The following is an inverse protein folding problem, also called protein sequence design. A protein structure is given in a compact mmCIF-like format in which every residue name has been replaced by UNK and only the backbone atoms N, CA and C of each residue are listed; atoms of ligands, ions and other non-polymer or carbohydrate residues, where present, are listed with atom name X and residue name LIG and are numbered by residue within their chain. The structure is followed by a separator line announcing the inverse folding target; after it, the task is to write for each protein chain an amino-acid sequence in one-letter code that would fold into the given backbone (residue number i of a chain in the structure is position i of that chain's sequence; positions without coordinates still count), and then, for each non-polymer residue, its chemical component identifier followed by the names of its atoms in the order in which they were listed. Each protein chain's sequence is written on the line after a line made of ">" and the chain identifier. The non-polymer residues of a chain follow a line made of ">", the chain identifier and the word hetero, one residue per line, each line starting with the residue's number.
data_IF_795110558274
#
_entry.id   IF_795110558274
#
_cell.length_a   1.000
_cell.length_b   1.000
_cell.length_c   1.000
_cell.angle_alpha   90.00
_cell.angle_beta   90.00
_cell.angle_gamma   90.00
#
_symmetry.space_group_name_H-M   'P 1'
#
loop_
_entity.id
_entity.type
_entity.pdbx_description
1 polymer ?
#
# COMPACT_ATOMS: atom_id res chain seq x y z
N UNK A 1 11.63 8.54 -8.60
CA UNK A 1 12.91 8.05 -8.96
C UNK A 1 13.21 9.27 -9.50
N UNK A 2 14.02 10.01 -9.30
CA UNK A 2 14.69 11.41 -10.21
C UNK A 2 15.69 11.13 -11.40
N UNK A 3 15.12 11.48 -11.86
CA UNK A 3 15.45 10.47 -13.61
C UNK A 3 16.87 11.17 -14.06
N UNK A 4 16.81 12.70 -14.15
CA UNK A 4 17.91 12.70 -14.34
C UNK A 4 19.02 12.78 -13.79
N UNK A 5 18.90 12.64 -12.36
CA UNK A 5 20.22 12.78 -11.25
C UNK A 5 20.54 11.16 -11.86
N UNK A 6 19.85 10.06 -11.59
CA UNK A 6 20.14 8.17 -11.40
C UNK A 6 20.74 8.05 -13.17
N UNK A 7 20.49 9.29 -13.98
CA UNK A 7 21.48 8.83 -15.51
C UNK A 7 22.61 9.21 -15.06
N UNK A 8 22.92 10.41 -14.54
CA UNK A 8 24.08 10.93 -13.86
C UNK A 8 24.92 10.38 -13.13
N UNK A 9 24.22 9.66 -12.38
CA UNK A 9 24.76 9.21 -11.41
C UNK A 9 25.24 7.91 -11.93
N UNK A 10 24.08 6.86 -13.17
CA UNK A 10 25.01 5.79 -14.04
C UNK A 10 25.95 5.79 -15.02
N UNK A 11 26.33 7.16 -14.85
CA UNK A 11 27.12 7.59 -16.45
C UNK A 11 28.69 7.51 -15.41
N UNK A 12 28.48 7.82 -13.86
CA UNK A 12 29.72 7.90 -13.31
C UNK A 12 30.29 6.65 -12.61
N UNK A 13 29.28 5.81 -12.45
CA UNK A 13 29.44 4.43 -11.41
C UNK A 13 30.49 3.70 -11.55
N UNK A 14 31.40 3.64 -12.70
CA UNK A 14 32.72 3.63 -12.96
C UNK A 14 33.97 4.38 -12.15
N UNK A 15 33.57 5.14 -11.53
CA UNK A 15 34.17 5.97 -10.14
C UNK A 15 33.83 5.90 -8.80
N UNK A 16 33.05 5.11 -8.74
CA UNK A 16 32.23 4.82 -7.54
C UNK A 16 32.47 3.14 -7.16
N UNK A 17 32.48 2.41 -5.67
CA UNK A 17 32.40 1.05 -5.31
C UNK A 17 31.42 1.16 -3.98
N UNK A 18 30.80 0.21 -3.61
CA UNK A 18 29.92 0.07 -2.71
C UNK A 18 29.07 1.03 -2.82
N UNK A 19 27.90 1.24 -3.31
CA UNK A 19 27.16 1.75 -3.32
C UNK A 19 25.78 1.74 -2.80
N UNK A 20 25.12 1.94 -1.82
CA UNK A 20 23.63 1.41 -1.03
C UNK A 20 23.07 2.56 -1.44
N UNK A 21 21.87 1.69 -2.43
CA UNK A 21 20.91 2.73 -2.42
C UNK A 21 19.65 2.61 -1.26
N UNK A 22 18.79 3.53 -0.95
CA UNK A 22 17.55 3.04 -0.58
C UNK A 22 16.23 3.70 -1.25
N UNK A 23 15.30 2.80 -1.61
CA UNK A 23 14.11 3.11 -2.34
C UNK A 23 12.96 1.87 -2.22
N UNK A 24 11.81 2.76 -2.86
CA UNK A 24 11.01 1.45 -2.84
C UNK A 24 9.88 1.72 -3.35
N UNK A 25 9.04 0.71 -4.17
CA UNK A 25 7.85 0.87 -5.22
C UNK A 25 8.38 1.56 -6.50
N UNK A 26 9.43 1.14 -6.92
CA UNK A 26 9.78 1.76 -8.57
C UNK A 26 8.65 1.55 -9.72
N UNK A 27 8.24 2.77 -10.00
CA UNK A 27 7.73 2.67 -10.79
C UNK A 27 8.14 3.02 -12.50
N UNK A 28 9.33 2.92 -12.49
CA UNK A 28 10.50 2.98 -13.37
C UNK A 28 11.93 2.52 -13.02
N UNK A 29 12.17 1.49 -13.91
CA UNK A 29 13.58 0.86 -14.00
C UNK A 29 14.89 2.17 -13.81
N UNK A 30 15.74 2.03 -12.54
CA UNK A 30 16.84 3.36 -12.82
C UNK A 30 17.76 2.93 -13.45
N UNK A 31 18.53 3.72 -14.04
CA UNK A 31 19.86 3.49 -15.42
C UNK A 31 20.79 3.42 -14.39
N UNK A 32 20.99 3.40 -13.00
CA UNK A 32 21.72 2.34 -12.20
C UNK A 32 21.49 1.04 -12.13
N UNK A 33 20.52 0.35 -12.18
CA UNK A 33 20.22 -1.14 -12.71
C UNK A 33 20.81 -1.86 -13.84
N UNK A 34 21.13 -0.87 -14.91
CA UNK A 34 21.46 -1.01 -16.25
C UNK A 34 23.22 -1.19 -16.16
N UNK A 35 23.63 -0.63 -15.41
CA UNK A 35 25.63 -0.59 -15.85
C UNK A 35 26.44 -1.68 -15.41
N UNK A 36 27.11 -1.64 -16.27
CA UNK A 36 28.14 -2.97 -15.96
C UNK A 36 28.22 -3.76 -14.68
N UNK A 37 28.32 -5.01 -14.33
CA UNK A 37 28.53 -5.61 -13.18
C UNK A 37 28.03 -4.64 -12.18
N UNK A 38 27.12 -4.11 -12.28
CA UNK A 38 25.64 -3.55 -11.10
C UNK A 38 25.87 -4.69 -9.94
N UNK A 39 25.59 -5.94 -9.66
CA UNK A 39 25.63 -6.64 -8.69
C UNK A 39 27.09 -6.84 -7.69
N UNK A 40 27.94 -5.85 -7.97
CA UNK A 40 29.31 -5.55 -7.95
C UNK A 40 29.67 -4.48 -7.29
N UNK A 41 28.97 -3.41 -7.54
CA UNK A 41 29.20 -2.09 -7.60
C UNK A 41 28.00 -1.38 -6.45
N UNK A 42 26.89 -2.06 -6.62
CA UNK A 42 25.50 -1.13 -5.65
C UNK A 42 24.71 -2.56 -4.91
N UNK A 43 24.26 -2.34 -3.57
CA UNK A 43 23.65 -2.92 -2.85
C UNK A 43 21.62 -1.59 -3.28
N UNK A 44 20.75 -2.47 -3.45
CA UNK A 44 19.45 -1.49 -3.56
C UNK A 44 18.49 -2.29 -2.57
N UNK A 45 18.23 -1.04 -1.52
CA UNK A 45 17.45 -1.72 -0.12
C UNK A 45 15.95 -1.34 -0.94
N UNK A 46 15.03 -2.28 -1.01
CA UNK A 46 13.79 -2.20 -0.67
C UNK A 46 12.66 -2.42 0.33
N UNK A 47 12.19 -1.35 1.08
CA UNK A 47 10.51 -2.18 1.75
C UNK A 47 9.69 -2.46 1.23
N UNK A 48 9.46 -2.36 -0.39
CA UNK A 48 8.55 -2.49 -0.45
C UNK A 48 8.59 -2.82 -2.14
N UNK A 49 8.22 -4.33 -2.94
CA UNK A 49 8.63 -4.64 -3.91
C UNK A 49 7.81 -4.61 -4.78
N UNK A 50 8.34 -4.09 -6.06
CA UNK A 50 7.27 -4.11 -7.31
C UNK A 50 7.89 -5.64 -8.19
N UNK A 51 7.69 -4.92 -9.25
CA UNK A 51 8.74 -6.13 -10.87
C UNK A 51 9.92 -5.82 -10.74
N UNK A 52 9.82 -4.44 -10.47
CA UNK A 52 11.47 -4.33 -10.98
C UNK A 52 12.36 -4.53 -9.54
N UNK A 53 12.13 -4.25 -8.73
CA UNK A 53 12.70 -4.78 -7.57
C UNK A 53 12.92 -6.28 -7.75
N UNK A 54 11.97 -6.96 -7.58
CA UNK A 54 11.64 -8.53 -8.00
C UNK A 54 13.20 -8.81 -8.89
N UNK A 55 12.96 -7.66 -9.83
CA UNK A 55 14.32 -8.28 -10.86
C UNK A 55 15.48 -8.16 -10.57
N UNK A 56 15.69 -6.98 -10.03
CA UNK A 56 16.73 -6.51 -8.85
C UNK A 56 17.66 -7.95 -7.94
N UNK A 57 16.31 -7.82 -7.07
CA UNK A 57 16.46 -8.99 -6.41
C UNK A 57 17.33 -10.60 -7.06
N UNK A 58 16.57 -11.15 -8.26
CA UNK A 58 17.12 -11.90 -9.26
C UNK A 58 18.34 -11.85 -9.75
N UNK A 59 18.89 -10.57 -9.97
CA UNK A 59 19.96 -10.42 -10.53
C UNK A 59 21.53 -9.79 -9.59
N UNK A 60 20.84 -10.52 -8.19
CA UNK A 60 22.00 -10.47 -7.20
C UNK A 60 22.42 -8.91 -6.32
N UNK A 61 21.58 -8.19 -7.08
CA UNK A 61 21.76 -6.46 -5.82
C UNK A 61 20.76 -5.51 -5.08
N UNK A 62 19.54 -6.37 -5.51
CA UNK A 62 18.16 -6.32 -4.71
C UNK A 62 17.71 -6.21 -3.54
N UNK A 63 17.63 -5.99 -2.42
CA UNK A 63 17.31 -6.94 -0.84
C UNK A 63 16.23 -6.32 -0.73
N UNK A 64 15.25 -7.02 0.60
CA UNK A 64 13.77 -6.46 1.42
C UNK A 64 14.43 -6.14 2.62
N UNK A 65 14.00 -4.83 3.38
CA UNK A 65 14.18 -4.40 3.88
C UNK A 65 13.00 -4.25 5.02
N UNK A 66 12.83 -5.66 5.90
CA UNK A 66 11.21 -5.84 6.30
C UNK A 66 11.26 -4.79 7.53
N UNK A 67 10.70 -3.74 6.69
CA UNK A 67 9.79 -2.12 7.32
C UNK A 67 8.00 -2.19 7.46
N UNK A 68 7.48 -1.77 8.80
CA UNK A 68 6.06 -1.30 8.71
C UNK A 68 6.23 -0.04 8.00
N UNK A 69 5.37 0.67 7.21
CA UNK A 69 5.30 2.06 6.33
C UNK A 69 5.47 3.56 7.59
N UNK A 70 4.09 2.83 8.11
CA UNK A 70 4.27 3.94 8.93
C UNK A 70 5.92 4.61 9.96
N UNK A 71 6.98 3.46 10.47
CA UNK A 71 7.58 3.35 11.00
C UNK A 71 8.99 3.94 10.15
N UNK A 72 9.04 4.55 8.64
CA UNK A 72 9.74 5.03 8.07
C UNK A 72 10.67 6.34 8.37
N UNK A 73 9.56 7.24 8.42
CA UNK A 73 10.14 8.73 9.11
C UNK A 73 11.42 8.63 10.43
N UNK A 74 10.62 7.38 11.27
CA UNK A 74 11.72 7.21 12.62
C UNK A 74 12.61 6.01 12.48
N UNK A 75 12.63 5.30 11.17
CA UNK A 75 13.55 4.48 11.45
C UNK A 75 14.65 5.35 10.41
N UNK A 76 14.74 6.37 9.60
CA UNK A 76 15.54 7.29 8.67
C UNK A 76 16.21 7.84 10.38
N UNK A 77 15.38 8.58 11.26
CA UNK A 77 15.70 9.66 12.49
C UNK A 77 17.23 9.14 13.40
N UNK A 78 16.48 7.98 13.75
CA UNK A 78 16.96 7.13 15.14
C UNK A 78 17.60 5.75 14.53
N UNK A 79 17.55 4.94 13.69
CA UNK A 79 18.55 3.91 13.09
C UNK A 79 19.20 3.76 12.07
N UNK A 80 19.17 4.80 11.03
CA UNK A 80 19.46 4.80 9.55
C UNK A 80 20.67 5.54 10.14
N UNK A 81 22.31 4.76 10.63
CA UNK A 81 23.43 5.63 10.90
C UNK A 81 23.60 7.11 9.86
N UNK A 82 23.55 6.86 8.88
CA UNK A 82 23.60 7.91 7.97
C UNK A 82 23.72 7.63 6.10
N UNK A 83 22.89 8.79 5.91
CA UNK A 83 22.57 8.95 4.42
C UNK A 83 23.80 9.94 3.95
N UNK A 84 24.72 9.69 2.74
CA UNK A 84 25.68 10.55 2.10
C UNK A 84 24.70 11.47 1.39
N UNK A 85 23.78 11.06 0.73
CA UNK A 85 23.23 12.38 -0.50
C UNK A 85 21.48 11.79 -0.22
N UNK A 86 20.91 12.61 -0.08
CA UNK A 86 19.32 12.75 -0.66
C UNK A 86 19.40 13.30 -2.20
N UNK A 87 18.80 12.50 -2.85
CA UNK A 87 18.41 12.72 -4.43
C UNK A 87 17.01 12.63 -4.66
N UNK A 88 16.17 14.09 -4.38
CA UNK A 88 14.77 13.57 -4.70
C UNK A 88 13.91 14.31 -5.47
N UNK A 89 12.92 14.09 -5.92
CA UNK A 89 12.25 15.20 -7.11
C UNK A 89 10.98 15.51 -6.43
N UNK A 90 11.19 17.32 -6.95
CA UNK A 90 10.11 18.06 -6.41
C UNK A 90 9.69 19.00 -7.82
N UNK A 91 8.22 19.03 -7.50
CA UNK A 91 7.27 20.39 -7.95
C UNK A 91 8.48 21.64 -8.28
N UNK A 92 8.26 22.00 -8.95
CA UNK A 92 8.70 23.66 -8.96
C UNK A 92 9.03 24.36 -7.75
N UNK A 93 9.32 25.33 -7.73
CA UNK A 93 9.63 26.00 -6.58
C UNK A 93 8.70 27.47 -6.31
N UNK A 94 7.79 27.43 -5.40
CA UNK A 94 6.64 28.57 -5.44
C UNK A 94 7.65 29.70 -4.87
N UNK A 95 6.74 30.73 -4.80
CA UNK A 95 7.06 32.05 -4.77
C UNK A 95 8.11 32.79 -3.09
N UNK A 96 7.96 31.53 -2.18
CA UNK A 96 8.16 31.89 -0.79
C UNK A 96 9.29 30.53 -0.90
N UNK A 97 9.82 30.30 -2.07
CA UNK A 97 11.88 29.72 -1.72
C UNK A 97 11.30 27.71 -1.53
N UNK A 98 9.84 27.60 -1.47
CA UNK A 98 9.09 25.95 -0.99
C UNK A 98 9.14 25.21 -2.41
N UNK A 99 10.00 23.68 -2.35
CA UNK A 99 9.80 22.45 -3.35
C UNK A 99 8.62 22.02 -2.75
N UNK A 100 7.51 21.69 -3.43
CA UNK A 100 6.74 20.59 -2.57
C UNK A 100 7.43 19.22 -3.51
N UNK A 101 7.10 18.45 -2.24
CA UNK A 101 7.47 17.23 -2.47
C UNK A 101 6.17 15.93 -3.42
N UNK A 102 5.21 17.57 -3.81
CA UNK A 102 4.26 16.33 -5.18
C UNK A 102 3.40 15.16 -4.34
N UNK A 103 3.00 14.62 -5.44
CA UNK A 103 2.29 13.29 -3.96
C UNK A 103 2.95 12.31 -3.73
N UNK A 104 3.92 12.91 -2.94
CA UNK A 104 4.77 11.97 -1.98
C UNK A 104 5.40 12.84 -0.70
N UNK A 105 4.60 13.14 -0.15
CA UNK A 105 5.19 13.34 1.13
C UNK A 105 5.79 12.70 2.29
N UNK A 106 4.90 11.45 2.69
CA UNK A 106 5.64 9.90 3.18
C UNK A 106 6.60 10.25 3.86
N UNK A 107 7.82 9.48 3.43
CA UNK A 107 9.03 9.86 4.73
C UNK A 107 10.34 10.95 4.11
N UNK A 108 10.12 12.10 2.81
CA UNK A 108 10.88 12.48 1.94
C UNK A 108 12.09 13.54 2.84
N UNK A 109 11.36 14.28 3.92
CA UNK A 109 11.80 14.95 5.17
C UNK A 109 12.37 14.24 5.77
N UNK A 110 12.10 13.19 6.19
CA UNK A 110 12.66 12.37 7.09
C UNK A 110 14.34 12.07 6.40
N UNK A 111 14.09 11.89 5.15
CA UNK A 111 15.48 11.58 4.78
C UNK A 111 16.21 12.88 4.72
N UNK A 112 15.71 13.34 4.07
CA UNK A 112 16.47 14.97 3.92
C UNK A 112 17.11 15.52 5.13
N UNK A 113 17.08 15.21 6.59
CA UNK A 113 16.69 15.81 7.93
C UNK A 113 18.04 15.05 8.47
N UNK A 114 18.32 13.24 7.89
CA UNK A 114 19.52 13.06 7.87
C UNK A 114 20.81 12.53 6.93
N UNK A 115 20.31 13.36 5.88
CA UNK A 115 21.15 13.78 4.76
C UNK A 115 22.57 14.42 4.68
N UNK A 116 24.19 14.39 4.27
CA UNK A 116 25.04 15.52 4.65
C UNK A 116 24.73 16.57 3.53
N UNK A 117 24.26 15.81 1.81
CA UNK A 117 23.71 16.65 0.88
C UNK A 117 22.64 16.29 0.58
N UNK A 118 21.57 17.39 -0.32
CA UNK A 118 20.77 17.14 -0.20
C UNK A 118 20.43 17.80 -1.61
N UNK A 119 20.50 16.60 -2.66
CA UNK A 119 20.33 17.40 -4.58
C UNK A 119 18.81 17.24 -5.01
N UNK A 120 17.70 18.71 -5.24
CA UNK A 120 16.51 18.25 -5.88
C UNK A 120 16.56 18.00 -7.24
N UNK A 121 15.95 17.18 -7.81
CA UNK A 121 15.72 17.29 -9.31
C UNK A 121 14.04 18.30 -9.45
N UNK A 122 14.17 18.97 -9.80
CA UNK A 122 12.68 19.95 -10.23
C UNK A 122 12.22 19.64 -11.33
N UNK A 123 11.18 18.98 -11.13
CA UNK A 123 10.31 18.60 -12.70
C UNK A 123 9.13 19.05 -12.66
N UNK A 124 9.32 20.17 -13.80
CA UNK A 124 8.11 20.97 -14.17
C UNK A 124 7.05 19.92 -14.37
N UNK A 125 6.76 18.78 -14.53
CA UNK A 125 5.52 17.86 -14.85
C UNK A 125 5.02 17.25 -13.35
N UNK A 126 6.01 17.33 -12.04
CA UNK A 126 5.18 16.89 -10.65
C UNK A 126 4.47 18.01 -10.31
N UNK A 127 3.15 17.36 -10.05
CA UNK A 127 2.21 18.44 -9.48
C UNK A 127 2.94 18.52 -8.44
N UNK A 128 1.77 19.86 -7.72
CA UNK A 128 2.27 20.77 -6.53
C UNK A 128 1.15 20.26 -5.57
N UNK A 129 1.10 19.21 -4.52
CA UNK A 129 0.41 18.91 -3.79
C UNK A 129 0.72 19.58 -2.51
N UNK A 130 -0.55 19.85 -1.86
CA UNK A 130 -1.02 20.56 -0.75
C UNK A 130 -0.45 20.14 0.35
N UNK A 131 -0.03 20.14 1.65
CA UNK A 131 -0.25 19.43 2.77
C UNK A 131 -0.68 20.53 4.10
N UNK A 132 0.59 20.83 4.48
CA UNK A 132 0.73 21.55 5.72
C UNK A 132 1.88 21.32 6.62
N UNK A 133 2.62 20.27 6.68
CA UNK A 133 3.47 19.87 7.00
C UNK A 133 4.38 18.20 6.71
N UNK A 134 5.59 18.73 6.65
CA UNK A 134 6.77 17.51 6.12
C UNK A 134 6.08 17.69 4.56
N UNK A 135 5.58 18.70 3.73
CA UNK A 135 5.29 17.98 2.47
C UNK A 135 6.08 18.90 1.28
N UNK A 136 6.91 19.34 2.17
CA UNK A 136 8.07 19.75 0.83
C UNK A 136 9.16 20.34 1.97
N UNK A 137 10.49 20.63 1.01
CA UNK A 137 11.94 21.71 1.66
C UNK A 137 12.05 22.80 1.13
N UNK A 138 12.77 23.81 2.00
CA UNK A 138 13.16 25.41 1.67
C UNK A 138 14.17 25.38 1.28
N UNK A 139 14.44 26.04 -0.09
CA UNK A 139 15.42 26.14 -0.96
C UNK A 139 17.03 26.15 0.23
N UNK A 140 16.86 26.83 1.24
CA UNK A 140 17.85 26.68 2.28
C UNK A 140 18.04 25.80 3.07
N UNK A 141 17.40 24.47 2.40
CA UNK A 141 18.15 23.62 2.75
C UNK A 141 18.70 22.62 1.87
N UNK A 142 18.35 23.27 0.83
CA UNK A 142 19.07 22.34 -0.38
C UNK A 142 20.41 22.46 -0.77
N UNK A 143 21.03 21.69 -1.34
CA UNK A 143 22.46 21.86 -1.70
C UNK A 143 23.08 22.05 -3.19
N UNK A 144 22.32 21.49 -4.04
CA UNK A 144 22.28 21.03 -5.43
C UNK A 144 20.93 21.61 -5.99
N UNK A 145 20.72 22.00 -7.24
CA UNK A 145 19.47 22.05 -7.76
C UNK A 145 19.63 21.68 -9.16
N UNK A 146 18.47 20.63 -10.06
CA UNK A 146 18.82 19.49 -11.73
C UNK A 146 17.65 19.91 -11.74
N UNK A 147 17.12 21.17 -13.09
CA UNK A 147 16.06 21.08 -13.68
C UNK A 147 15.53 19.38 -14.59
N UNK A 148 14.66 19.37 -14.54
CA UNK A 148 13.95 18.15 -15.55
C UNK A 148 12.66 18.34 -16.06
N UNK A 149 12.39 17.85 -17.01
CA UNK A 149 11.35 17.76 -17.81
C UNK A 149 10.55 16.37 -17.85
N UNK A 150 10.99 15.34 -17.16
CA UNK A 150 10.75 13.70 -17.17
C UNK A 150 8.99 13.85 -16.75
N UNK A 151 8.24 13.29 -17.98
CA UNK A 151 6.66 12.80 -17.81
C UNK A 151 6.92 11.96 -16.50
N UNK A 152 5.82 12.23 -15.18
CA UNK A 152 5.66 11.70 -14.04
C UNK A 152 4.72 10.22 -14.94
N UNK A 153 5.65 9.14 -13.92
CA UNK A 153 5.12 7.55 -14.13
C UNK A 153 3.67 7.28 -14.12
N UNK A 154 3.04 7.25 -15.05
CA UNK A 154 1.36 6.44 -15.06
C UNK A 154 1.44 4.81 -14.88
N UNK A 155 0.65 4.82 -13.59
CA UNK A 155 -0.28 3.30 -13.40
C UNK A 155 -1.27 3.36 -14.46
N UNK A 156 -1.08 2.22 -15.07
CA UNK A 156 -2.65 1.80 -15.68
C UNK A 156 -3.54 1.45 -14.79
N UNK A 157 -4.73 1.87 -15.67
CA UNK A 157 -6.02 1.75 -15.00
C UNK A 157 -6.28 0.04 -14.50
N UNK A 158 -5.56 -0.56 -14.47
CA UNK A 158 -5.97 -2.11 -14.70
C UNK A 158 -6.59 -2.71 -15.62
N UNK A 159 -6.50 -3.73 -15.92
CA UNK A 159 -7.80 -4.84 -16.57
C UNK A 159 -8.95 -4.54 -15.89
N UNK A 160 -9.95 -4.83 -17.39
CA UNK A 160 -11.28 -4.85 -17.04
C UNK A 160 -11.72 -5.86 -15.26
N UNK A 161 -12.59 -5.29 -14.80
CA UNK A 161 -13.24 -5.79 -13.36
C UNK A 161 -13.48 -7.37 -13.75
N UNK A 162 -13.16 -8.57 -13.38
CA UNK A 162 -13.64 -9.37 -13.28
C UNK A 162 -14.69 -10.09 -12.21
N UNK A 163 -15.74 -10.90 -13.06
CA UNK A 163 -16.42 -11.45 -12.03
C UNK A 163 -16.48 -11.17 -10.64
N UNK A 164 -15.25 -11.80 -10.20
CA UNK A 164 -14.34 -11.96 -8.86
C UNK A 164 -14.55 -10.90 -8.49
N UNK A 165 -13.84 -10.20 -8.92
CA UNK A 165 -13.59 -8.71 -8.30
C UNK A 165 -15.26 -8.25 -8.06
N UNK A 166 -15.73 -8.16 -9.49
CA UNK A 166 -17.45 -7.62 -8.76
C UNK A 166 -18.17 -8.21 -8.09
N UNK A 167 -17.78 -9.54 -7.58
CA UNK A 167 -18.73 -9.89 -6.60
C UNK A 167 -18.05 -9.32 -4.96
N UNK A 168 -16.79 -9.58 -4.94
CA UNK A 168 -16.16 -9.03 -3.55
C UNK A 168 -16.61 -7.23 -3.81
N UNK A 169 -16.13 -6.44 -4.59
CA UNK A 169 -16.53 -5.05 -4.36
C UNK A 169 -17.75 -5.10 -3.87
N UNK A 170 -18.86 -5.96 -4.35
CA UNK A 170 -20.37 -5.65 -3.88
C UNK A 170 -20.64 -6.07 -2.62
N UNK A 171 -19.96 -7.35 -1.93
CA UNK A 171 -20.21 -7.59 -0.55
C UNK A 171 -19.71 -6.92 0.43
N UNK A 172 -18.40 -5.77 -0.04
CA UNK A 172 -17.84 -4.82 0.51
C UNK A 172 -19.14 -3.44 0.88
N UNK A 173 -19.05 -3.05 -0.55
CA UNK A 173 -19.48 -1.51 -0.62
C UNK A 173 -21.36 -1.13 -0.19
N UNK A 174 -22.07 -2.93 -0.14
CA UNK A 174 -23.25 -3.35 1.06
C UNK A 174 -22.49 -2.86 2.85
N UNK A 175 -21.55 -2.69 2.75
CA UNK A 175 -21.01 -2.37 4.45
C UNK A 175 -20.69 -1.36 4.61
N UNK A 176 -20.63 -0.38 3.39
CA UNK A 176 -20.20 0.93 3.91
C UNK A 176 -21.07 2.12 4.38
N UNK A 177 -21.50 2.87 5.18
CA UNK A 177 -22.06 3.70 5.69
C UNK A 177 -22.01 4.78 4.72
N UNK A 178 -22.84 5.75 4.92
CA UNK A 178 -22.45 6.91 4.73
C UNK A 178 -21.84 8.07 5.53
N UNK A 179 -20.92 8.88 5.09
CA UNK A 179 -20.04 9.42 5.81
C UNK A 179 -18.87 8.90 6.52
N UNK A 180 -18.82 7.51 6.02
CA UNK A 180 -17.40 6.70 6.15
C UNK A 180 -16.12 7.60 5.70
N UNK A 181 -15.04 7.03 6.62
CA UNK A 181 -13.64 7.61 5.53
C UNK A 181 -12.94 6.10 5.42
N UNK A 182 -12.37 6.46 3.77
CA UNK A 182 -12.12 5.53 3.34
C UNK A 182 -11.07 5.52 2.93
N UNK A 183 -10.18 3.95 2.96
CA UNK A 183 -8.35 3.54 2.82
C UNK A 183 -9.16 2.39 1.66
N UNK A 184 -8.05 2.74 0.64
CA UNK A 184 -7.99 1.39 -0.48
C UNK A 184 -6.74 1.29 -0.60
N UNK A 185 -6.73 -0.27 -0.96
CA UNK A 185 -5.12 -0.68 -1.33
C UNK A 185 -5.46 0.03 -3.22
N UNK A 186 -4.00 -1.41 -3.75
CA UNK A 186 -3.95 -1.14 -4.88
C UNK A 186 -4.55 -2.54 -5.17
N UNK A 187 -4.73 -2.08 -6.74
CA UNK A 187 -5.09 -3.38 -7.66
C UNK A 187 -6.63 -3.34 -8.05
N UNK A 188 -7.01 -4.40 -9.08
CA UNK A 188 -8.30 -4.90 -9.31
C UNK A 188 -9.27 -4.43 -8.91
N UNK A 189 -9.50 -5.21 -7.76
CA UNK A 189 -10.14 -5.09 -6.62
C UNK A 189 -10.79 -3.98 -6.03
N UNK A 190 -9.66 -3.03 -5.52
CA UNK A 190 -9.95 -1.91 -4.77
C UNK A 190 -10.59 -1.13 -5.84
N UNK A 191 -9.69 -1.00 -7.25
CA UNK A 191 -10.51 -0.17 -8.21
C UNK A 191 -11.93 -0.34 -8.38
N UNK A 192 -12.05 -1.89 -8.47
CA UNK A 192 -13.84 -2.36 -8.98
C UNK A 192 -14.59 -1.71 -7.82
N UNK A 193 -14.31 -1.97 -6.29
CA UNK A 193 -14.37 -0.93 -5.34
C UNK A 193 -15.20 0.27 -5.65
N UNK A 194 -13.94 1.09 -5.83
CA UNK A 194 -13.85 2.52 -6.03
C UNK A 194 -14.79 2.83 -7.28
N UNK A 195 -14.98 2.34 -8.69
CA UNK A 195 -16.22 2.16 -9.28
C UNK A 195 -17.43 2.17 -8.80
N UNK A 196 -17.78 1.24 -8.18
CA UNK A 196 -18.93 1.03 -7.84
C UNK A 196 -19.73 2.17 -6.54
N UNK A 197 -18.40 2.08 -5.66
CA UNK A 197 -18.30 3.38 -4.59
C UNK A 197 -19.15 4.62 -5.79
N UNK A 198 -18.70 4.76 -6.88
CA UNK A 198 -18.67 6.44 -7.48
C UNK A 198 -19.91 5.94 -8.43
N UNK A 199 -20.79 5.34 -8.12
CA UNK A 199 -21.72 4.97 -9.19
C UNK A 199 -23.00 4.17 -7.48
N UNK A 200 -22.80 4.56 -6.21
CA UNK A 200 -24.05 3.78 -5.62
C UNK A 200 -24.57 5.21 -5.16
N UNK A 201 -25.53 4.98 -4.20
CA UNK A 201 -26.39 6.17 -3.26
C UNK A 201 -25.13 6.27 -1.94
N UNK A 202 -24.14 6.55 -1.88
CA UNK A 202 -23.19 6.67 -0.90
C UNK A 202 -23.05 7.81 -0.89
N UNK A 203 -23.08 8.45 0.52
CA UNK A 203 -22.19 10.02 0.37
C UNK A 203 -22.06 10.49 1.91
N UNK A 204 -21.37 11.84 1.70
CA UNK A 204 -20.36 12.43 2.83
C UNK A 204 -19.06 11.89 2.92
N UNK A 205 -18.39 10.91 1.89
CA UNK A 205 -17.55 10.00 2.31
C UNK A 205 -16.13 10.56 2.87
N UNK A 206 -15.15 10.36 3.47
CA UNK A 206 -14.04 11.38 3.46
C UNK A 206 -12.72 10.02 2.63
N UNK A 207 -11.89 10.73 3.08
CA UNK A 207 -10.49 9.92 2.65
C UNK A 207 -9.50 10.11 3.45
N UNK A 208 -8.39 9.37 4.06
CA UNK A 208 -7.29 9.32 4.67
C UNK A 208 -6.68 7.88 4.34
N UNK A 209 -5.79 7.53 3.62
CA UNK A 209 -5.10 6.53 2.28
C UNK A 209 -3.68 6.61 3.11
N UNK A 210 -2.83 5.41 2.56
CA UNK A 210 -1.86 5.63 2.50
C UNK A 210 -1.66 6.15 0.84
N UNK A 211 -2.14 5.02 0.00
CA UNK A 211 -2.18 5.52 -1.62
C UNK A 211 -3.11 6.29 -1.99
N UNK A 212 -3.23 7.49 -2.52
CA UNK A 212 -4.14 7.96 -2.82
C UNK A 212 -4.33 7.19 -4.72
N UNK A 213 -5.49 6.64 -5.46
CA UNK A 213 -5.35 6.16 -6.20
C UNK A 213 -6.55 7.21 -7.34
N UNK A 214 -6.56 6.63 -8.53
CA UNK A 214 -7.76 7.26 -9.67
C UNK A 214 -9.10 7.05 -9.43
N UNK A 215 -9.15 5.79 -8.39
CA UNK A 215 -10.17 5.36 -8.37
C UNK A 215 -11.17 6.24 -7.45
N UNK A 216 -10.13 7.50 -6.11
CA UNK A 216 -10.72 8.71 -5.35
C UNK A 216 -10.69 9.84 -5.97
N UNK A 217 -10.04 9.28 -7.49
CA UNK A 217 -10.60 11.22 -8.41
C UNK A 217 -11.94 10.73 -8.81
N UNK A 218 -12.91 9.83 -9.28
CA UNK A 218 -13.83 9.17 -9.77
C UNK A 218 -14.81 9.67 -8.88
N UNK A 219 -14.56 9.03 -7.47
CA UNK A 219 -15.51 8.95 -6.28
C UNK A 219 -15.79 10.58 -6.13
N UNK A 220 -14.62 11.93 -5.98
CA UNK A 220 -14.78 12.82 -6.04
C UNK A 220 -15.22 13.61 -6.96
N UNK A 221 -15.40 13.03 -8.42
CA UNK A 221 -15.99 13.64 -9.41
C UNK A 221 -17.45 13.49 -9.53
N UNK A 222 -17.99 12.16 -8.97
CA UNK A 222 -19.12 11.38 -8.72
C UNK A 222 -19.75 12.78 -7.88
N UNK A 223 -19.24 13.68 -6.77
CA UNK A 223 -19.51 13.91 -5.18
C UNK A 223 -19.69 13.06 -4.11
N UNK A 224 -19.22 12.36 -3.89
CA UNK A 224 -19.55 11.41 -3.31
C UNK A 224 -18.40 11.72 -1.98
N UNK A 225 -17.46 12.81 -1.97
CA UNK A 225 -16.75 12.82 -1.39
C UNK A 225 -16.39 14.30 -0.64
N UNK A 226 -16.52 14.46 0.10
CA UNK A 226 -16.64 16.37 0.89
C UNK A 226 -15.87 16.01 2.40
N UNK A 227 -15.63 15.08 2.95
CA UNK A 227 -14.89 14.84 4.03
C UNK A 227 -15.65 15.38 5.42
N UNK A 228 -16.78 15.85 5.01
CA UNK A 228 -17.87 17.04 6.20
C UNK A 228 -17.97 15.91 7.21
N UNK A 229 -17.46 14.69 7.58
CA UNK A 229 -18.01 13.93 9.16
C UNK A 229 -16.82 13.61 9.25
N UNK A 230 -15.31 13.70 9.08
CA UNK A 230 -14.01 13.48 9.28
C UNK A 230 -14.20 14.23 10.94
N UNK A 231 -13.56 13.90 12.06
CA UNK A 231 -13.43 14.79 13.04
C UNK A 231 -12.19 15.15 13.27
N UNK A 232 -11.09 14.84 12.21
CA UNK A 232 -9.78 15.48 11.86
C UNK A 232 -9.84 15.65 10.62
N UNK A 233 -8.68 16.39 9.62
CA UNK A 233 -9.08 17.05 9.04
C UNK A 233 -9.93 17.37 7.85
N UNK A 234 -11.34 17.50 8.92
CA UNK A 234 -12.20 17.93 7.67
C UNK A 234 -12.53 19.29 6.56
N UNK A 235 -12.89 18.14 5.30
CA UNK A 235 -12.90 18.62 4.07
C UNK A 235 -11.88 18.32 3.55
N UNK A 236 -10.70 17.37 4.00
CA UNK A 236 -9.42 16.75 3.55
C UNK A 236 -9.60 15.87 3.50
N UNK A 237 -9.02 15.28 1.53
CA UNK A 237 -8.35 14.14 1.42
C UNK A 237 -7.28 14.18 1.51
N UNK A 238 -6.88 12.90 3.14
CA UNK A 238 -5.62 12.46 3.43
C UNK A 238 -4.70 11.26 2.46
N UNK A 239 -3.30 11.78 2.45
CA UNK A 239 -2.50 10.49 1.55
C UNK A 239 -1.32 10.93 2.04
N UNK A 240 -0.52 9.46 1.89
CA UNK A 240 0.95 9.39 2.32
C UNK A 240 1.76 9.17 0.85
N UNK A 241 1.32 9.09 0.14
CA UNK A 241 2.11 9.38 -1.77
C UNK A 241 0.62 9.07 -2.73
N UNK A 242 0.07 9.68 -3.93
CA UNK A 242 -0.42 8.59 -4.90
C UNK A 242 0.26 8.35 -5.79
N UNK A 243 -0.52 7.65 -6.70
CA UNK A 243 -0.06 7.23 -8.03
C UNK A 243 -1.42 6.83 -8.72
N UNK A 244 -1.71 6.80 -9.82
CA UNK A 244 -2.27 6.79 -10.88
C UNK A 244 -1.97 7.33 -12.51
N UNK A 245 -2.66 7.68 -13.10
CA UNK A 245 -2.88 7.71 -14.46
C UNK A 245 -2.35 9.65 -14.44
N UNK A 246 -2.70 10.00 -15.53
CA UNK A 246 -2.70 11.94 -15.70
C UNK A 246 -3.71 12.02 -14.95
N UNK A 247 -4.93 11.67 -14.50
CA UNK A 247 -6.39 12.12 -14.32
C UNK A 247 -6.00 12.71 -12.80
N UNK A 248 -4.99 11.58 -12.15
CA UNK A 248 -4.93 11.71 -10.74
C UNK A 248 -3.86 13.37 -10.56
N UNK A 249 -3.00 13.41 -10.96
CA UNK A 249 -1.73 14.10 -10.67
C UNK A 249 -2.69 15.52 -11.41
N UNK A 250 -3.38 15.51 -12.26
CA UNK A 250 -4.39 16.95 -12.73
C UNK A 250 -5.44 17.54 -11.55
N UNK A 251 -5.61 15.87 -10.60
CA UNK A 251 -6.44 16.35 -9.61
C UNK A 251 -6.02 16.63 -8.64
N UNK A 252 -4.85 16.07 -8.15
CA UNK A 252 -4.27 17.02 -6.91
C UNK A 252 -3.54 18.12 -6.94
N UNK A 253 -2.70 18.83 -8.21
CA UNK A 253 -1.83 19.37 -8.25
C UNK A 253 -2.86 20.73 -7.66
N UNK A 254 -2.19 21.67 -6.93
CA UNK A 254 -2.60 22.94 -5.96
C UNK A 254 -4.41 22.77 -5.81
N UNK A 255 -4.75 21.43 -5.20
CA UNK A 255 -5.99 20.93 -4.85
C UNK A 255 -6.49 21.52 -3.63
N UNK A 256 -6.66 22.05 -2.73
CA UNK A 256 -6.66 22.39 -1.20
C UNK A 256 -7.90 21.13 -0.70
N UNK A 257 -8.32 20.77 -1.16
CA UNK A 257 -8.98 19.33 -1.03
C UNK A 257 -8.12 18.27 -0.66
N UNK A 258 -7.19 18.15 -1.06
CA UNK A 258 -6.24 17.12 -1.25
C UNK A 258 -5.25 17.44 -0.12
N UNK A 259 -4.60 16.61 0.74
CA UNK A 259 -3.82 16.71 1.48
C UNK A 259 -2.53 15.46 1.64
N UNK A 260 -1.73 15.78 0.89
CA UNK A 260 0.19 15.03 0.83
C UNK A 260 0.70 15.43 2.55
N UNK A 261 0.92 14.36 2.95
CA UNK A 261 1.49 14.25 4.59
C UNK A 261 2.34 12.97 4.79
N UNK A 262 2.79 13.11 5.88
CA UNK A 262 4.22 12.23 6.26
C UNK A 262 3.26 10.67 6.43
N UNK A 263 4.05 9.84 6.18
CA UNK A 263 3.75 8.42 6.16
C UNK A 263 3.03 8.07 8.05
N UNK A 264 4.28 8.65 8.92
CA UNK A 264 3.91 8.72 9.89
C UNK A 264 2.83 9.22 10.85
N UNK A 265 2.09 9.97 9.51
CA UNK A 265 1.00 10.43 9.99
C UNK A 265 -0.69 10.08 9.65
N UNK A 266 -0.50 9.60 8.44
CA UNK A 266 -1.33 9.16 7.54
C UNK A 266 -1.51 7.71 8.46
N UNK A 267 -0.68 6.78 8.63
CA UNK A 267 -0.37 5.41 8.72
C UNK A 267 -0.55 5.44 10.20
N UNK A 268 -0.92 6.31 10.96
CA UNK A 268 -0.35 6.19 12.41
C UNK A 268 -1.96 5.90 13.07
N UNK A 269 -2.35 4.31 13.62
CA UNK A 269 -3.33 4.20 14.22
C UNK A 269 -4.06 4.35 15.18
N UNK A 270 -3.48 5.90 15.93
CA UNK A 270 -3.88 6.69 16.86
C UNK A 270 -4.80 7.77 16.03
N UNK A 271 -3.90 8.27 15.00
CA UNK A 271 -4.92 9.19 14.41
C UNK A 271 -5.87 9.02 13.31
N UNK A 272 -5.82 7.58 12.65
CA UNK A 272 -6.95 6.51 12.08
C UNK A 272 -8.21 6.49 13.10
N UNK A 273 -7.63 6.50 14.58
CA UNK A 273 -8.59 6.22 15.48
C UNK A 273 -9.55 6.97 15.77
N UNK A 274 -9.35 8.41 15.71
CA UNK A 274 -9.88 9.22 15.88
C UNK A 274 -11.20 10.01 14.34
N UNK A 275 -11.27 8.74 13.93
CA UNK A 275 -11.67 9.24 12.46
C UNK A 275 -13.20 7.67 12.42
N UNK A 276 -14.24 8.43 12.75
CA UNK A 276 -15.16 7.30 12.98
C UNK A 276 -15.52 6.85 11.73
N UNK A 277 -16.12 5.87 11.50
CA UNK A 277 -16.67 4.89 10.73
C UNK A 277 -15.27 4.42 9.68
N UNK A 278 -14.58 4.37 9.63
CA UNK A 278 -13.26 4.18 9.53
C UNK A 278 -13.50 3.12 8.50
N UNK A 279 -13.08 2.59 7.11
CA UNK A 279 -13.40 1.62 6.34
C UNK A 279 -12.05 1.49 5.58
N UNK A 280 -11.23 0.32 5.93
CA UNK A 280 -10.01 0.08 5.24
C UNK A 280 -10.06 -1.71 4.31
N UNK A 281 -9.50 -1.39 3.41
CA UNK A 281 -9.96 -2.33 2.46
C UNK A 281 -8.32 -3.01 1.72
N UNK A 282 -8.03 -4.13 1.81
CA UNK A 282 -6.49 -4.55 1.78
C UNK A 282 -6.90 -6.04 1.15
N UNK A 283 -6.05 -5.74 0.02
CA UNK A 283 -6.06 -7.56 -0.60
C UNK A 283 -5.05 -8.48 -0.02
N UNK A 284 -4.81 -9.60 -0.37
CA UNK A 284 -4.02 -10.49 0.61
C UNK A 284 -3.46 -11.81 -0.49
N UNK A 285 -2.39 -12.03 -0.55
CA UNK A 285 -2.19 -13.44 -0.93
C UNK A 285 -2.52 -14.77 -0.59
N UNK A 286 -2.51 -14.81 0.65
CA UNK A 286 -3.30 -16.12 1.16
C UNK A 286 -3.74 -16.02 2.67
N UNK A 287 -4.46 -17.03 3.27
CA UNK A 287 -4.71 -17.10 4.56
C UNK A 287 -4.94 -18.17 4.73
N UNK A 288 -4.44 -18.79 6.19
CA UNK A 288 -4.66 -20.17 6.99
C UNK A 288 -5.95 -20.18 7.38
N UNK A 289 -6.15 -21.34 7.70
CA UNK A 289 -7.53 -22.09 9.16
C UNK A 289 -7.28 -21.55 10.27
N UNK A 290 -6.32 -20.75 10.79
CA UNK A 290 -5.80 -20.23 11.66
C UNK A 290 -6.34 -18.80 11.62
N UNK A 291 -6.53 -17.72 10.41
CA UNK A 291 -6.66 -16.51 9.66
C UNK A 291 -5.42 -16.05 10.14
N UNK A 292 -4.34 -16.58 10.37
CA UNK A 292 -2.75 -15.97 9.36
C UNK A 292 -2.60 -15.55 7.84
N UNK A 293 -2.76 -14.64 7.82
CA UNK A 293 -1.92 -13.61 6.26
C UNK A 293 -0.90 -13.68 5.71
N UNK A 294 -1.10 -13.49 4.62
CA UNK A 294 0.12 -13.58 3.78
C UNK A 294 -0.23 -12.56 3.07
N UNK A 295 0.29 -11.61 2.80
CA UNK A 295 0.12 -9.93 2.24
C UNK A 295 1.59 -9.80 0.77
N UNK A 296 2.84 -10.45 1.35
CA UNK A 296 3.92 -10.28 0.74
C UNK A 296 4.76 -11.08 -0.01
N UNK A 297 4.50 -12.46 0.24
CA UNK A 297 5.44 -13.31 -0.59
C UNK A 297 4.61 -14.60 -1.11
N UNK A 298 5.09 -14.97 -1.99
CA UNK A 298 5.04 -16.51 -2.81
C UNK A 298 6.25 -17.66 -2.22
N UNK A 299 5.48 -18.05 -0.90
CA UNK A 299 6.62 -18.93 -0.25
C UNK A 299 7.37 -18.62 0.19
N UNK A 300 9.27 -18.80 -0.07
CA UNK A 300 10.43 -17.92 0.48
C UNK A 300 10.43 -16.40 -0.74
N UNK A 301 9.73 -15.60 -1.66
CA UNK A 301 9.78 -15.08 -2.69
C UNK A 301 9.48 -14.22 -2.13
N UNK A 302 9.38 -12.70 -1.64
CA UNK A 302 9.43 -11.46 -1.51
C UNK A 302 8.80 -11.05 -2.71
N UNK A 303 7.55 -11.10 -2.57
CA UNK A 303 6.65 -9.96 -3.90
C UNK A 303 5.98 -8.56 -3.66
N UNK A 304 6.01 -8.30 -2.19
CA UNK A 304 5.30 -6.88 -1.95
C UNK A 304 6.06 -6.59 -0.88
N UNK A 305 5.64 -5.71 0.04
CA UNK A 305 6.47 -5.66 1.35
C UNK A 305 4.99 -5.53 2.44
N UNK A 306 5.29 -5.34 3.74
CA UNK A 306 4.47 -4.70 4.72
C UNK A 306 3.60 -3.80 4.26
N UNK A 307 4.38 -3.06 3.50
CA UNK A 307 3.34 -1.54 3.99
C UNK A 307 2.57 -1.36 4.96
N UNK A 308 1.65 -0.28 4.95
CA UNK A 308 0.53 0.05 5.66
C UNK A 308 -0.55 -0.87 6.07
N UNK A 309 -0.38 -2.11 5.44
CA UNK A 309 -1.90 -3.01 6.20
C UNK A 309 -2.09 -3.42 7.30
N UNK A 310 -1.48 -3.90 7.77
CA UNK A 310 -1.40 -3.67 9.95
C UNK A 310 -1.90 -2.13 10.34
N UNK A 311 -1.51 -1.01 9.64
CA UNK A 311 -1.35 0.21 10.77
C UNK A 311 -3.20 0.20 10.38
N UNK A 312 -3.58 0.59 8.99
CA UNK A 312 -4.83 0.63 8.40
C UNK A 312 -5.78 0.01 9.59
N UNK A 313 -5.78 -1.28 9.36
CA UNK A 313 -6.35 -2.57 9.70
C UNK A 313 -6.92 -2.23 11.58
N UNK A 314 -5.83 -1.73 11.94
CA UNK A 314 -5.64 -1.58 13.76
C UNK A 314 -6.36 -0.12 13.75
N UNK A 315 -5.79 1.05 12.72
CA UNK A 315 -6.71 1.95 13.16
C UNK A 315 -8.02 1.84 12.69
N UNK A 316 -8.65 0.98 11.77
CA UNK A 316 -10.20 1.28 11.38
C UNK A 316 -10.64 0.06 12.45
N UNK A 317 -9.98 -1.09 13.49
CA UNK A 317 -10.49 -1.25 14.24
C UNK A 317 -10.90 -0.41 15.60
N UNK A 318 -9.94 0.11 16.29
CA UNK A 318 -9.98 1.23 16.82
C UNK A 318 -10.92 2.48 16.99
N UNK A 319 -10.90 2.61 15.43
CA UNK A 319 -12.12 3.88 14.96
C UNK A 319 -13.59 3.32 15.70
N UNK A 320 -14.66 4.22 16.16
CA UNK A 320 -15.38 3.80 16.23
C UNK A 320 -16.60 3.39 15.24
N UNK A 321 -17.06 2.37 15.36
CA UNK A 321 -17.76 2.08 13.62
C UNK A 321 -17.03 1.66 12.68
N UNK A 322 -15.57 1.78 12.95
CA UNK A 322 -14.86 1.31 12.03
C UNK A 322 -14.76 0.22 11.45
N UNK A 323 -14.37 -0.52 10.60
CA UNK A 323 -14.46 -1.70 9.89
C UNK A 323 -13.38 -2.04 9.00
N UNK A 324 -12.44 -3.17 9.02
CA UNK A 324 -11.51 -3.76 7.92
C UNK A 324 -11.77 -5.00 7.20
N UNK A 325 -11.55 -4.88 5.93
CA UNK A 325 -11.91 -5.98 4.81
C UNK A 325 -10.49 -6.59 4.22
N UNK A 326 -10.51 -7.67 4.52
CA UNK A 326 -9.20 -8.14 3.63
C UNK A 326 -10.05 -9.11 2.74
N UNK A 327 -9.77 -8.96 1.72
CA UNK A 327 -9.72 -8.95 0.57
C UNK A 327 -9.29 -10.01 -0.46
N UNK A 328 -10.10 -11.14 -1.12
CA UNK A 328 -8.71 -12.17 -1.48
C UNK A 328 -9.64 -12.99 -2.67
N UNK A 329 -9.49 -13.24 -3.92
CA UNK A 329 -9.92 -13.95 -4.86
C UNK A 329 -10.11 -15.85 -4.07
N UNK A 330 -11.04 -16.91 -4.38
CA UNK A 330 -10.26 -17.78 -3.10
C UNK A 330 -9.84 -18.81 -4.17
N UNK A 331 -9.26 -18.40 -5.07
CA UNK A 331 -8.29 -19.48 -5.95
C UNK A 331 -7.53 -18.66 -6.66
N UNK A 332 -6.47 -18.87 -7.42
CA UNK A 332 -5.99 -18.56 -8.04
C UNK A 332 -5.19 -19.63 -9.31
N UNK A 333 -4.82 -19.28 -10.57
CA UNK A 333 -3.92 -20.54 -11.49
C UNK A 333 -2.55 -20.04 -11.64
N UNK A 334 -2.49 -21.62 -11.15
CA UNK A 334 -0.73 -21.93 -11.64
C UNK A 334 -0.21 -21.77 -12.95
N UNK A 335 1.29 -21.67 -13.13
CA UNK A 335 1.74 -21.44 -14.50
C UNK A 335 1.19 -22.88 -15.20
N UNK A 336 1.45 -23.67 -14.63
CA UNK A 336 1.32 -25.43 -15.34
C UNK A 336 -0.57 -25.54 -15.61
N UNK A 337 -1.51 -23.79 -15.44
CA UNK A 337 -3.24 -24.52 -15.33
C UNK A 337 -4.03 -24.88 -14.42
N UNK A 338 -2.77 -25.44 -13.24
CA UNK A 338 -3.55 -25.98 -12.19
C UNK A 338 -4.33 -25.18 -11.66
N UNK A 339 -5.32 -25.20 -10.95
CA UNK A 339 -6.13 -24.45 -9.87
C UNK A 339 -5.53 -24.27 -8.57
N UNK A 340 -5.65 -23.61 -7.65
CA UNK A 340 -5.22 -23.55 -6.29
C UNK A 340 -6.10 -23.09 -5.54
N UNK A 341 -6.42 -23.43 -4.02
CA UNK A 341 -6.86 -22.68 -2.99
C UNK A 341 -6.34 -21.49 -2.70
N UNK A 342 -6.39 -20.31 -2.12
CA UNK A 342 -5.86 -18.97 -1.80
C UNK A 342 -6.39 -19.21 0.17
N UNK A 343 -7.67 -20.33 0.55
CA UNK A 343 -7.46 -20.43 1.81
C UNK A 343 -7.01 -21.49 1.80
N UNK A 344 -5.90 -21.52 3.23
CA UNK A 344 -4.99 -23.01 2.78
C UNK A 344 -5.26 -23.83 4.38
N UNK A 345 -5.10 -24.90 4.54
CA UNK A 345 -4.84 -25.33 5.85
C UNK A 345 -3.92 -24.75 7.07
N UNK A 346 -2.31 -24.41 6.43
CA UNK A 346 -1.61 -23.53 6.64
C UNK A 346 -0.72 -22.88 5.60
N UNK A 347 0.04 -21.60 6.40
CA UNK A 347 0.49 -21.08 5.58
C UNK A 347 1.68 -21.60 4.77
N UNK A 348 2.13 -21.36 3.13
CA UNK A 348 3.02 -22.29 2.25
C UNK A 348 4.46 -22.13 3.57
N UNK A 349 5.06 -22.64 3.74
CA UNK A 349 6.29 -23.01 4.40
C UNK A 349 7.32 -21.92 3.76
N UNK A 350 7.93 -21.15 4.39
CA UNK A 350 8.53 -20.03 4.36
C UNK A 350 7.65 -18.66 3.73
N UNK A 351 6.36 -18.30 3.97
CA UNK A 351 5.62 -17.31 3.16
C UNK A 351 6.10 -16.40 4.68
N UNK A 352 5.60 -15.22 4.24
CA UNK A 352 5.47 -14.28 5.29
C UNK A 352 4.64 -14.25 6.18
N UNK A 353 4.63 -14.02 7.47
CA UNK A 353 2.80 -13.96 7.99
C UNK A 353 2.77 -12.74 8.12
N UNK A 354 2.19 -11.77 7.43
CA UNK A 354 1.62 -10.54 7.46
C UNK A 354 0.93 -9.92 9.05
N UNK A 355 0.31 -10.86 9.14
CA UNK A 355 -1.03 -10.24 10.16
C UNK A 355 -0.65 -11.87 11.09
N UNK A 356 -0.60 -12.16 12.37
CA UNK A 356 -0.34 -13.19 12.97
C UNK A 356 -2.13 -13.71 13.53
N UNK A 357 -2.05 -14.74 14.00
CA UNK A 357 -3.55 -15.32 14.80
C UNK A 357 -4.08 -14.14 15.65
N UNK A 358 -3.30 -13.44 16.37
CA UNK A 358 -3.21 -12.55 17.26
C UNK A 358 -4.39 -10.99 17.22
N UNK A 359 -3.56 -10.57 16.02
CA UNK A 359 -4.14 -9.55 15.05
C UNK A 359 -5.26 -9.66 14.96
N UNK A 360 -5.65 -11.09 13.91
CA UNK A 360 -7.01 -11.23 13.29
C UNK A 360 -7.91 -11.81 14.30
N UNK A 361 -7.57 -12.47 15.29
CA UNK A 361 -8.45 -12.55 16.61
C UNK A 361 -9.20 -11.55 17.87
N UNK A 362 -8.26 -10.67 17.89
CA UNK A 362 -8.92 -9.60 18.83
C UNK A 362 -8.76 -7.89 18.53
N UNK A 363 -8.30 -7.98 17.59
CA UNK A 363 -8.13 -6.44 17.62
C UNK A 363 -8.22 -5.92 16.17
N UNK A 364 -8.00 -6.84 14.76
CA UNK A 364 -7.58 -5.97 14.10
C UNK A 364 -8.59 -6.34 12.40
N UNK A 365 -8.65 -7.77 11.91
CA UNK A 365 -9.44 -7.89 10.96
C UNK A 365 -10.88 -8.27 11.67
N UNK A 366 -12.00 -7.51 10.80
CA UNK A 366 -13.30 -7.70 11.23
C UNK A 366 -14.13 -8.02 9.78
N UNK A 367 -13.57 -8.90 8.84
CA UNK A 367 -14.03 -9.06 7.50
C UNK A 367 -13.02 -9.92 6.13
N UNK A 368 -12.94 -11.10 6.22
CA UNK A 368 -12.25 -11.42 5.21
C UNK A 368 -13.48 -11.99 4.14
N UNK A 369 -13.44 -11.66 2.85
CA UNK A 369 -14.55 -11.57 1.52
C UNK A 369 -13.52 -12.25 0.55
N UNK A 370 -14.17 -13.28 0.10
CA UNK A 370 -14.13 -13.58 -1.49
C UNK A 370 -15.42 -13.68 -2.24
N UNK A 371 -15.14 -13.99 -3.31
CA UNK A 371 -16.19 -14.27 -4.25
C UNK A 371 -17.73 -14.89 -3.86
N UNK A 372 -17.38 -16.17 -2.70
CA UNK A 372 -18.26 -16.92 -2.17
C UNK A 372 -19.04 -16.16 -0.85
N UNK A 373 -18.72 -15.01 -0.14
CA UNK A 373 -19.37 -14.29 0.74
C UNK A 373 -18.02 -13.92 1.53
N UNK A 374 -18.79 -12.75 2.60
CA UNK A 374 -17.96 -12.53 3.73
C UNK A 374 -17.78 -13.13 5.45
N UNK A 375 -16.83 -13.49 5.75
CA UNK A 375 -17.16 -13.99 7.43
C UNK A 375 -16.36 -13.22 8.29
N UNK A 376 -16.81 -12.84 9.69
CA UNK A 376 -15.71 -11.79 10.36
C UNK A 376 -15.39 -13.23 11.33
N UNK A 377 -13.96 -12.76 11.74
CA UNK A 377 -13.48 -13.48 12.34
C UNK A 377 -12.58 -13.14 13.90
N UNK A 378 -13.73 -11.85 14.17
CA UNK A 378 -13.56 -11.54 15.73
C UNK A 378 -14.10 -12.65 16.92
N UNK A 379 -13.38 -12.54 17.26
CA UNK A 379 -13.59 -13.36 18.70
C UNK A 379 -14.26 -15.12 18.26
N UNK A 380 -13.37 -15.68 17.27
CA UNK A 380 -13.59 -16.91 17.10
C UNK A 380 -12.82 -18.08 17.45
N UNK A 381 -13.35 -19.18 18.21
CA UNK A 381 -12.11 -19.89 18.09
C UNK A 381 -11.15 -20.59 17.46
N UNK A 382 -10.49 -21.71 17.01
CA UNK A 382 -9.59 -22.23 15.96
C UNK A 382 -10.60 -22.73 15.13
N UNK A 383 -11.63 -23.65 15.49
CA UNK A 383 -12.73 -24.47 14.61
C UNK A 383 -13.67 -23.54 14.66
N UNK A 384 -14.23 -22.68 14.90
CA UNK A 384 -14.84 -21.66 14.52
C UNK A 384 -14.41 -20.56 13.45
N UNK A 385 -13.09 -20.44 13.55
CA UNK A 385 -12.31 -19.98 12.28
C UNK A 385 -12.55 -20.67 10.92
N UNK A 386 -11.90 -21.74 11.30
CA UNK A 386 -11.60 -22.85 10.18
C UNK A 386 -12.93 -23.52 9.37
N UNK A 387 -14.44 -23.10 10.41
CA UNK A 387 -15.84 -23.33 9.65
C UNK A 387 -15.69 -22.42 8.80
N UNK A 388 -15.95 -21.08 9.79
CA UNK A 388 -16.10 -19.75 8.95
C UNK A 388 -15.30 -19.68 7.75
N UNK A 389 -13.79 -19.73 7.57
CA UNK A 389 -13.13 -19.62 6.37
C UNK A 389 -12.98 -20.92 5.26
N UNK A 390 -13.76 -22.10 5.44
CA UNK A 390 -13.88 -22.70 4.39
C UNK A 390 -15.89 -22.47 4.11
N UNK A 391 -16.69 -22.07 4.97
CA UNK A 391 -17.44 -21.80 4.23
C UNK A 391 -17.48 -20.34 2.74
N UNK A 392 -16.49 -19.98 2.98
CA UNK A 392 -15.79 -18.86 1.92
C UNK A 392 -15.02 -19.59 0.65
N UNK A 393 -14.43 -20.44 1.12
CA UNK A 393 -13.71 -20.72 0.11
C UNK A 393 -14.01 -21.71 -1.30
N UNK A 394 -13.26 -21.69 -2.37
CA UNK A 394 -14.25 -22.16 -3.34
C UNK A 394 -14.72 -23.69 -3.16
N UNK A 395 -15.97 -23.74 -3.84
CA UNK A 395 -16.61 -25.18 -3.06
C UNK A 395 -15.60 -26.89 -3.13
N UNK A 396 -15.00 -26.69 -4.43
CA UNK A 396 -14.08 -27.86 -5.16
C UNK A 396 -12.64 -28.23 -3.85
N UNK A 397 -12.48 -26.78 -3.07
CA UNK A 397 -11.81 -27.62 -1.86
C UNK A 397 -12.03 -27.48 -0.76
N UNK A 398 -13.33 -27.12 -0.57
CA UNK A 398 -13.72 -27.00 1.01
C UNK A 398 -13.97 -28.48 1.68
N UNK A 399 -13.82 -29.73 1.09
CA UNK A 399 -14.02 -31.35 1.28
C UNK A 399 -12.71 -31.05 2.37
N UNK A 400 -11.56 -31.13 0.94
CA UNK A 400 -9.71 -31.33 1.43
C UNK A 400 -10.07 -30.21 2.73
N UNK A 401 -10.25 -29.07 2.63
CA UNK A 401 -9.62 -28.36 3.84
C UNK A 401 -10.35 -28.88 5.40
N UNK A 402 -11.41 -29.28 5.23
CA UNK A 402 -11.99 -30.07 6.40
C UNK A 402 -11.60 -31.26 6.40
N UNK A 403 -10.95 -32.42 5.79
CA UNK A 403 -9.94 -33.47 6.41
C UNK A 403 -8.54 -32.87 6.83
N UNK A 404 -8.16 -31.51 5.90
CA UNK A 404 -7.01 -31.16 7.26
C UNK A 404 -7.11 -30.65 8.01
N UNK A 405 -8.14 -29.71 8.39
CA UNK A 405 -8.43 -28.87 9.57
C UNK A 405 -9.08 -30.49 11.02
N UNK A 406 -9.67 -31.54 10.05
CA UNK A 406 -9.52 -32.71 11.21
C UNK A 406 -8.29 -33.91 11.41
N UNK A 407 -7.28 -33.36 10.75
CA UNK A 407 -6.23 -33.70 11.26
C UNK A 407 -5.38 -32.89 12.23
N UNK A 408 -5.42 -31.80 12.08
CA UNK A 408 -5.00 -30.78 12.71
C UNK A 408 -6.02 -30.38 13.83
N UNK A 409 -6.76 -30.89 14.36
CA UNK A 409 -7.56 -31.14 15.30
C UNK A 409 -8.55 -29.36 15.55
N UNK A 410 -8.46 -29.11 14.80
CA UNK A 410 -9.47 -28.17 15.14
C UNK A 410 -10.70 -28.02 13.66
N UNK A 411 -11.29 -28.94 13.53
CA UNK A 411 -12.38 -29.48 13.11
C UNK A 411 -13.21 -29.73 14.19
N UNK A 412 -14.50 -29.06 14.55
CA UNK A 412 -15.28 -30.11 15.24
C UNK A 412 -16.42 -31.50 15.16
N UNK A 413 -16.54 -32.21 15.66
CA UNK A 413 -16.97 -33.34 14.98
C UNK A 413 -19.01 -33.14 14.74
N UNK A 414 -19.11 -32.24 15.56
CA UNK A 414 -21.13 -31.69 15.36
C UNK A 414 -20.46 -30.59 14.38
N UNK A 415 -19.92 -30.18 13.92
CA UNK A 415 -19.82 -29.45 12.57
C UNK A 415 -20.70 -29.94 11.57
N UNK A 416 -21.80 -28.87 10.80
CA UNK A 416 -22.35 -29.37 10.01
C UNK A 416 -21.23 -29.62 8.23
N UNK A 417 -20.95 -30.37 7.71
CA UNK A 417 -20.51 -31.12 6.43
C UNK A 417 -21.35 -30.28 4.98
#
# INVERSE_FOLDING_TARGET
>A
TPVALDKALAARMGELEDVNFRGGVLMRRPAVFDIPNAADKITWNSWHMSGIERKACMEGFGFYSALRYSEMPRWYRENVRHVNVAMIQVAPMDAHGWFSSGPQASHLKAVCDVSDVIIVEVNKYMPRCLGGFEDGIHISQVDMIVESDTEMPQMGAGGEPTEVDKAVAKLIVEEIPNGACLQLGIGGMPNTVGSMIAESDLKDLGVHTEMYVDAFVDISRAGKINGSKKAIDRGRQVFAFGAGTQKLYDFVNDNPECMSAPVSYTNDARTIAQIDNFISINNIVDVDLFGQMNAESAGIKQISGAGGQLDFVLGAYLSKGGKSFICLSSTHQNKDGTVASRIRPTLQTGSVVTDTRVNTMYVVTHWFVTEYGKVNLKGLTAWQRAEALISVAHPDFREQLIQEAEKMRIWKRSNKR
#
